data_IF_452776660162
#
_entry.id   IF_452776660162
#
_cell.length_a   1.000
_cell.length_b   1.000
_cell.length_c   1.000
_cell.angle_alpha   90.00
_cell.angle_beta   90.00
_cell.angle_gamma   90.00
#
_symmetry.space_group_name_H-M   'P 1'
#
loop_
_entity.id
_entity.type
_entity.pdbx_description
1 polymer ?
#
# COMPACT_ATOMS: atom_id res chain seq x y z
N UNK A 1 28.00 8.26 -10.83
CA UNK A 1 28.28 9.23 -9.59
C UNK A 1 27.91 10.25 -9.06
N UNK A 2 28.31 9.83 -7.22
CA UNK A 2 27.25 10.07 -5.93
C UNK A 2 27.28 11.16 -5.94
N UNK A 3 26.59 11.55 -4.82
CA UNK A 3 25.77 12.71 -4.17
C UNK A 3 27.62 12.98 -3.07
N UNK A 4 28.66 13.94 -2.88
CA UNK A 4 29.72 13.81 -2.26
C UNK A 4 29.79 14.95 -1.41
N UNK A 5 29.49 14.96 -0.12
CA UNK A 5 29.74 16.23 1.17
C UNK A 5 30.65 16.33 1.52
N UNK A 6 31.76 17.68 1.53
CA UNK A 6 32.84 17.45 2.41
C UNK A 6 32.42 17.50 3.85
N UNK A 7 32.91 17.15 4.47
CA UNK A 7 32.71 16.86 5.98
C UNK A 7 34.24 17.26 6.95
N UNK A 8 34.01 17.66 7.96
CA UNK A 8 35.06 18.18 9.44
C UNK A 8 36.38 17.00 9.24
N UNK A 9 35.36 15.59 8.63
CA UNK A 9 36.38 14.46 8.95
C UNK A 9 36.85 13.65 7.61
N UNK A 10 36.49 14.11 6.24
CA UNK A 10 37.03 13.67 5.08
C UNK A 10 35.71 13.83 4.03
N UNK A 11 35.45 13.48 2.84
CA UNK A 11 34.57 13.17 1.79
C UNK A 11 33.75 11.94 1.81
N UNK A 12 32.23 12.02 2.05
CA UNK A 12 31.24 11.65 2.36
C UNK A 12 30.01 11.21 1.11
N UNK A 13 29.74 10.50 1.20
CA UNK A 13 28.06 9.51 0.22
C UNK A 13 27.45 9.75 0.80
N UNK A 14 26.34 10.65 0.07
CA UNK A 14 24.68 10.23 0.87
C UNK A 14 24.55 9.00 -0.05
N UNK A 15 23.80 8.06 0.94
CA UNK A 15 22.76 7.09 0.76
C UNK A 15 22.05 7.17 1.19
N UNK A 16 20.46 7.02 0.20
CA UNK A 16 19.17 7.65 0.70
C UNK A 16 18.27 6.48 0.47
N UNK A 17 17.44 5.56 1.42
CA UNK A 17 16.35 5.13 0.54
C UNK A 17 14.77 5.24 1.22
N UNK A 18 14.22 5.16 0.11
CA UNK A 18 12.60 5.45 0.15
C UNK A 18 11.81 4.54 0.27
N UNK A 19 10.71 4.26 1.10
CA UNK A 19 10.15 2.96 1.55
C UNK A 19 8.25 4.04 0.90
N UNK A 20 7.61 3.79 -0.18
CA UNK A 20 6.56 4.65 -0.67
C UNK A 20 4.85 3.26 -0.96
N UNK A 21 4.08 3.59 0.19
CA UNK A 21 2.99 3.09 0.11
C UNK A 21 2.01 4.02 -0.47
N UNK A 22 1.48 3.28 -1.96
CA UNK A 22 0.53 4.25 -2.42
C UNK A 22 -0.83 2.98 -2.86
N UNK A 23 -2.05 3.92 -2.05
CA UNK A 23 -3.16 3.29 -2.03
C UNK A 23 -4.00 2.78 -3.47
N UNK A 24 -4.10 1.54 -4.15
CA UNK A 24 -4.60 0.92 -5.20
C UNK A 24 -5.96 1.70 -5.43
N UNK A 25 -6.07 1.51 -6.00
CA UNK A 25 -8.06 2.28 -6.77
C UNK A 25 -8.32 0.84 -7.14
N UNK A 26 -9.66 0.85 -6.06
CA UNK A 26 -10.47 0.08 -6.67
C UNK A 26 -11.66 -0.20 -5.82
N UNK A 27 -12.76 -0.54 -6.27
CA UNK A 27 -14.49 -0.27 -5.74
C UNK A 27 -14.67 -1.14 -4.35
N UNK A 28 -13.81 -1.95 -3.95
CA UNK A 28 -13.48 -2.96 -3.13
C UNK A 28 -12.14 -3.29 -2.18
N UNK A 29 -12.41 -3.50 -0.80
CA UNK A 29 -11.14 -3.81 -0.34
C UNK A 29 -10.44 -4.77 -1.00
N UNK A 30 -8.97 -5.11 -0.33
CA UNK A 30 -7.88 -6.16 -0.81
C UNK A 30 -8.26 -7.61 -0.98
N UNK A 31 -9.30 -8.16 0.35
CA UNK A 31 -9.26 -8.99 0.94
C UNK A 31 -11.00 -9.31 1.07
N UNK A 32 -11.82 -8.42 0.81
CA UNK A 32 -13.19 -8.28 1.54
C UNK A 32 -13.92 -7.49 0.24
N UNK A 33 -15.34 -7.74 0.38
CA UNK A 33 -16.47 -6.71 -0.72
C UNK A 33 -16.79 -5.84 0.16
N UNK A 34 -16.23 -4.66 1.04
CA UNK A 34 -16.25 -3.90 1.94
C UNK A 34 -15.60 -3.01 0.89
N UNK A 35 -16.39 -1.52 0.80
CA UNK A 35 -16.01 -0.63 -0.31
C UNK A 35 -14.27 -0.13 0.20
N UNK A 36 -13.89 0.14 -0.84
CA UNK A 36 -12.39 0.68 -0.86
C UNK A 36 -12.96 2.71 -0.59
N UNK A 37 -13.70 3.24 -1.04
CA UNK A 37 -14.30 4.33 -0.74
C UNK A 37 -13.72 5.22 0.35
N UNK A 38 -12.94 6.34 0.52
CA UNK A 38 -12.59 7.02 1.05
C UNK A 38 -14.08 8.12 1.87
N UNK A 39 -14.00 8.39 2.75
CA UNK A 39 -14.61 9.16 3.92
C UNK A 39 -15.99 7.74 4.80
N UNK A 40 -17.24 8.43 4.77
CA UNK A 40 -18.38 7.18 5.58
C UNK A 40 -18.64 7.17 7.35
N UNK A 41 -19.07 7.02 7.86
CA UNK A 41 -19.06 7.10 9.33
C UNK A 41 -18.05 6.20 9.56
N UNK A 42 -18.19 5.95 11.11
CA UNK A 42 -17.06 5.02 11.64
C UNK A 42 -17.81 3.54 11.76
N UNK A 43 -17.05 2.80 11.14
CA UNK A 43 -17.13 0.81 10.80
C UNK A 43 -18.60 1.23 9.33
N UNK A 44 -18.29 1.99 8.89
CA UNK A 44 -19.65 2.26 7.69
C UNK A 44 -19.32 1.25 6.44
N UNK A 45 -17.79 1.17 6.50
CA UNK A 45 -17.50 0.36 5.83
C UNK A 45 -16.35 -1.14 5.80
N UNK A 46 -17.18 -1.61 6.67
CA UNK A 46 -16.59 -3.29 7.51
C UNK A 46 -17.18 -4.36 7.58
N UNK A 47 -16.33 -5.04 6.98
CA UNK A 47 -17.10 -6.72 6.89
C UNK A 47 -16.32 -7.55 7.80
N UNK A 48 -17.30 -8.75 8.29
CA UNK A 48 -16.85 -9.52 9.46
C UNK A 48 -15.07 -10.14 8.94
N UNK A 49 -14.69 -9.55 7.37
CA UNK A 49 -13.17 -10.31 7.17
C UNK A 49 -12.52 -8.94 7.65
N UNK A 50 -12.91 -7.60 7.55
CA UNK A 50 -12.07 -6.32 7.80
C UNK A 50 -12.25 -6.34 9.24
N UNK A 51 -13.06 -6.64 10.12
CA UNK A 51 -13.06 -6.76 11.30
C UNK A 51 -12.47 -7.93 12.24
N UNK A 52 -12.11 -9.14 11.52
CA UNK A 52 -11.35 -10.50 11.86
C UNK A 52 -12.32 -11.13 12.44
N UNK A 53 -13.29 -11.43 12.27
CA UNK A 53 -14.15 -12.45 13.18
C UNK A 53 -13.51 -13.95 13.14
N UNK A 54 -13.56 -14.84 13.96
CA UNK A 54 -13.20 -16.56 13.84
C UNK A 54 -14.00 -16.81 12.39
N UNK A 55 -12.97 -17.84 11.85
CA UNK A 55 -14.03 -18.48 10.85
C UNK A 55 -14.20 -17.59 9.17
N UNK A 56 -13.25 -16.29 8.97
CA UNK A 56 -13.45 -15.58 8.02
C UNK A 56 -12.58 -16.17 7.34
N UNK A 57 -11.99 -16.38 6.10
CA UNK A 57 -11.43 -16.56 5.16
C UNK A 57 -11.15 -15.25 3.99
N UNK A 58 -10.06 -14.84 3.84
CA UNK A 58 -9.97 -13.55 2.62
C UNK A 58 -10.14 -14.07 1.18
N UNK A 59 -10.36 -13.02 0.32
CA UNK A 59 -10.82 -13.62 -1.14
C UNK A 59 -10.50 -12.37 -1.77
N UNK A 60 -8.66 -12.74 -2.38
CA UNK A 60 -8.08 -11.60 -3.24
C UNK A 60 -8.89 -10.95 -4.42
N UNK A 61 -9.20 -9.56 -4.32
CA UNK A 61 -9.41 -8.81 -5.29
C UNK A 61 -8.50 -8.83 -7.00
N UNK A 62 -8.92 -9.23 -7.62
CA UNK A 62 -8.67 -9.34 -8.98
C UNK A 62 -7.93 -7.96 -9.63
N UNK A 63 -9.03 -6.83 -9.10
CA UNK A 63 -8.79 -5.35 -10.09
C UNK A 63 -7.29 -5.04 -9.18
N UNK A 64 -7.50 -5.12 -7.59
CA UNK A 64 -6.01 -4.36 -7.16
C UNK A 64 -4.72 -5.45 -7.19
N UNK A 65 -4.90 -6.64 -7.95
CA UNK A 65 -3.68 -7.63 -8.41
C UNK A 65 -3.28 -6.85 -9.77
N UNK A 66 -4.62 -6.54 -10.80
CA UNK A 66 -3.77 -6.37 -11.95
C UNK A 66 -3.61 -5.23 -12.16
N UNK A 67 -3.38 -4.11 -11.01
CA UNK A 67 -3.12 -2.22 -10.98
C UNK A 67 -1.43 -3.25 -10.51
N UNK A 68 -1.51 -4.05 -9.72
CA UNK A 68 -0.32 -3.90 -9.23
C UNK A 68 0.71 -4.60 -9.46
N UNK A 69 -0.01 -5.28 -10.88
CA UNK A 69 1.17 -5.85 -11.99
C UNK A 69 1.36 -4.51 -13.42
N UNK A 70 0.31 -4.09 -12.94
CA UNK A 70 0.53 -2.80 -14.11
C UNK A 70 1.60 -1.89 -13.72
N UNK A 71 1.77 -1.77 -12.04
CA UNK A 71 2.62 -0.54 -11.32
C UNK A 71 3.81 -1.36 -11.86
N UNK A 72 4.11 -2.63 -11.54
CA UNK A 72 5.55 -3.36 -11.61
C UNK A 72 5.85 -3.21 -13.39
N UNK A 73 5.13 -3.37 -13.78
CA UNK A 73 5.45 -3.70 -15.84
C UNK A 73 5.79 -2.03 -16.22
N UNK A 74 5.23 -0.84 -15.63
CA UNK A 74 4.95 0.78 -16.28
C UNK A 74 3.89 0.36 -17.48
#
# INVERSE_FOLDING_TARGET
>A
MGYMLEGSTGAWEIVVGLEIHAQVISESKLFSGASATYGGAPNAHVSFVDAGFPGMLPVINQECVAQAVRTGLG
#
